data_IF_099752943236
#
_entry.id   IF_099752943236
#
_cell.length_a   1.000
_cell.length_b   1.000
_cell.length_c   1.000
_cell.angle_alpha   90.00
_cell.angle_beta   90.00
_cell.angle_gamma   90.00
#
_symmetry.space_group_name_H-M   'P 1'
#
loop_
_entity.id
_entity.type
_entity.pdbx_description
1 polymer ?
#
# COMPACT_ATOMS: atom_id res chain seq x y z
N UNK A 1 3.72 15.33 -2.71
CA UNK A 1 2.86 16.49 -4.18
C UNK A 1 1.24 16.44 -3.21
N UNK A 2 1.16 17.64 -2.50
CA UNK A 2 -0.28 18.27 -2.09
C UNK A 2 -1.15 17.80 -3.19
N UNK A 3 -2.61 17.02 -3.22
CA UNK A 3 -3.73 16.80 -3.63
C UNK A 3 -4.40 17.61 -2.76
N UNK A 4 -4.50 19.15 -2.92
CA UNK A 4 -5.09 20.14 -2.01
C UNK A 4 -6.62 20.16 -3.40
N UNK A 5 -7.20 18.99 -2.54
CA UNK A 5 -8.48 18.77 -3.30
C UNK A 5 -9.07 19.57 -2.23
N UNK A 6 -10.04 20.90 -2.47
CA UNK A 6 -10.94 21.41 -1.94
C UNK A 6 -11.84 21.25 -1.77
N UNK A 7 -12.40 20.35 -0.44
CA UNK A 7 -13.38 19.38 0.05
C UNK A 7 -14.95 20.79 -0.22
N UNK A 8 -14.50 22.18 0.38
CA UNK A 8 -15.44 22.98 -0.01
C UNK A 8 -16.04 23.22 -0.98
N UNK A 9 -15.00 23.32 -2.08
CA UNK A 9 -15.96 23.85 -3.54
C UNK A 9 -16.77 22.62 -3.53
N UNK A 10 -16.48 21.37 -3.37
CA UNK A 10 -16.99 19.94 -3.96
C UNK A 10 -18.18 19.96 -3.07
N UNK A 11 -18.33 20.29 -1.73
CA UNK A 11 -19.17 20.49 -0.77
C UNK A 11 -20.38 21.30 -0.99
N UNK A 12 -20.14 22.33 -1.65
CA UNK A 12 -20.69 23.76 -1.96
C UNK A 12 -21.37 23.54 -3.54
N UNK A 13 -21.03 22.94 -4.23
CA UNK A 13 -21.62 22.57 -5.81
C UNK A 13 -22.34 21.66 -5.59
N UNK A 14 -22.42 20.20 -4.61
CA UNK A 14 -23.29 19.66 -4.45
C UNK A 14 -24.56 19.92 -3.53
N UNK A 15 -25.00 20.62 -2.57
CA UNK A 15 -25.49 21.02 -1.84
C UNK A 15 -26.50 22.11 -2.71
N UNK A 16 -26.24 22.73 -3.63
CA UNK A 16 -26.76 23.54 -4.97
C UNK A 16 -27.15 22.70 -5.91
N UNK A 17 -26.84 21.18 -6.20
CA UNK A 17 -27.68 20.85 -7.19
C UNK A 17 -29.50 19.95 -7.09
N UNK A 18 -30.01 20.93 -6.76
CA UNK A 18 -31.35 20.70 -6.83
C UNK A 18 -31.87 20.32 -7.80
N UNK A 19 -32.36 18.33 -7.40
CA UNK A 19 -33.23 17.37 -8.21
C UNK A 19 -31.50 16.68 -9.30
N UNK A 20 -31.63 15.15 -8.97
CA UNK A 20 -30.90 14.27 -9.28
C UNK A 20 -31.32 14.26 -10.99
N UNK A 21 -30.54 14.55 -11.54
CA UNK A 21 -30.26 14.59 -12.93
C UNK A 21 -28.22 14.09 -12.89
N UNK A 22 -28.40 12.67 -12.91
CA UNK A 22 -27.23 11.65 -12.93
C UNK A 22 -26.38 12.10 -14.18
N UNK A 23 -25.55 13.29 -14.44
CA UNK A 23 -25.10 13.82 -15.05
C UNK A 23 -23.31 12.97 -14.97
N UNK A 24 -23.20 12.32 -16.02
CA UNK A 24 -21.99 11.04 -15.95
C UNK A 24 -21.06 12.20 -15.72
N UNK A 25 -19.98 12.51 -15.30
CA UNK A 25 -18.95 13.07 -14.64
C UNK A 25 -18.25 13.64 -15.86
N UNK A 26 -17.78 15.07 -16.29
CA UNK A 26 -17.22 15.28 -17.13
C UNK A 26 -16.20 14.61 -17.25
N UNK A 27 -15.75 14.46 -19.03
CA UNK A 27 -13.95 13.67 -18.92
C UNK A 27 -13.65 14.50 -18.36
N UNK A 28 -13.24 15.68 -18.01
CA UNK A 28 -11.78 16.04 -17.18
C UNK A 28 -11.90 15.62 -15.61
N UNK A 29 -13.37 15.35 -14.90
CA UNK A 29 -12.87 14.49 -13.91
C UNK A 29 -12.51 13.29 -13.83
N UNK A 30 -12.88 12.60 -14.94
CA UNK A 30 -12.51 11.29 -15.35
C UNK A 30 -11.08 10.99 -15.51
N UNK A 31 -10.58 11.66 -16.02
CA UNK A 31 -8.94 12.55 -16.48
C UNK A 31 -7.83 11.45 -15.41
N UNK A 32 -8.38 11.97 -14.41
CA UNK A 32 -7.33 11.82 -12.86
C UNK A 32 -7.94 10.84 -12.40
N UNK A 33 -8.63 10.07 -12.51
CA UNK A 33 -9.15 8.51 -12.27
C UNK A 33 -8.52 7.50 -12.95
N UNK A 34 -8.58 8.01 -13.88
CA UNK A 34 -7.84 6.88 -15.04
C UNK A 34 -6.74 6.90 -14.71
N UNK A 35 -5.76 8.21 -14.67
CA UNK A 35 -4.15 8.07 -14.55
C UNK A 35 -4.20 7.57 -13.01
N UNK A 36 -5.16 7.64 -12.25
CA UNK A 36 -4.43 6.72 -10.94
C UNK A 36 -4.83 5.40 -11.22
N UNK A 37 -5.29 5.02 -11.82
CA UNK A 37 -5.47 3.19 -12.12
C UNK A 37 -4.76 3.04 -13.25
N UNK A 38 -4.08 3.80 -14.18
CA UNK A 38 -3.38 3.31 -15.04
C UNK A 38 -1.63 3.51 -13.80
N UNK A 39 -1.35 4.27 -12.86
CA UNK A 39 -0.76 4.10 -12.22
C UNK A 39 -0.45 2.81 -11.15
N UNK A 40 -0.91 2.71 -10.77
CA UNK A 40 -1.57 1.87 -9.79
C UNK A 40 -1.65 0.22 -10.37
N UNK A 41 -1.73 0.16 -11.83
CA UNK A 41 -1.46 -1.06 -12.75
C UNK A 41 -0.09 -1.10 -12.65
N UNK A 42 0.82 0.06 -13.27
CA UNK A 42 2.10 -0.22 -13.21
C UNK A 42 3.06 -0.40 -11.75
N UNK A 43 2.13 0.11 -10.46
CA UNK A 43 3.01 -0.71 -9.44
C UNK A 43 2.58 -1.99 -9.23
N UNK A 44 1.67 -2.28 -9.39
CA UNK A 44 1.33 -4.05 -9.35
C UNK A 44 1.99 -4.54 -9.95
N UNK A 45 2.34 -4.29 -10.97
CA UNK A 45 3.46 -5.55 -12.19
C UNK A 45 4.96 -5.06 -11.48
N UNK A 46 5.27 -3.67 -11.07
CA UNK A 46 6.37 -3.53 -10.09
C UNK A 46 6.41 -4.64 -8.80
N UNK A 47 5.49 -4.44 -8.05
CA UNK A 47 5.02 -5.85 -7.10
C UNK A 47 5.13 -7.43 -7.04
N UNK A 48 4.70 -7.55 -8.51
CA UNK A 48 4.57 -9.38 -9.00
C UNK A 48 5.89 -9.20 -9.03
N UNK A 49 6.63 -8.47 -9.86
CA UNK A 49 8.19 -8.58 -10.69
C UNK A 49 8.89 -8.73 -9.25
N UNK A 50 9.08 -8.24 -8.13
CA UNK A 50 9.49 -8.01 -7.04
C UNK A 50 9.15 -9.50 -6.25
N UNK A 51 7.88 -9.76 -6.09
CA UNK A 51 7.31 -11.24 -5.69
C UNK A 51 7.97 -12.52 -6.33
N UNK A 52 8.37 -12.33 -7.67
CA UNK A 52 8.84 -13.01 -8.33
C UNK A 52 10.33 -13.45 -8.62
N UNK A 53 10.99 -12.41 -7.94
CA UNK A 53 12.22 -11.97 -7.55
C UNK A 53 12.60 -12.89 -6.17
N UNK A 54 11.96 -12.74 -5.31
CA UNK A 54 12.06 -13.05 -3.88
C UNK A 54 11.83 -14.41 -4.11
N UNK A 55 10.65 -14.90 -5.00
CA UNK A 55 10.12 -16.59 -4.78
C UNK A 55 12.06 -17.29 -5.23
N UNK A 56 12.04 -16.65 -6.58
CA UNK A 56 13.42 -17.23 -7.46
C UNK A 56 14.39 -17.61 -6.67
N UNK A 57 14.76 -16.14 -5.71
CA UNK A 57 16.18 -15.99 -4.90
C UNK A 57 15.97 -17.21 -3.84
N UNK A 58 14.54 -17.65 -3.35
CA UNK A 58 14.41 -18.18 -2.37
C UNK A 58 14.58 -19.55 -2.56
N UNK A 59 14.27 -20.31 -3.78
CA UNK A 59 14.44 -21.51 -4.77
C UNK A 59 16.14 -21.82 -4.60
N UNK A 60 15.98 -20.49 -5.50
CA UNK A 60 18.06 -21.05 -5.33
C UNK A 60 18.75 -21.02 -3.85
N UNK A 61 18.33 -20.26 -2.80
CA UNK A 61 19.34 -20.53 -1.66
C UNK A 61 18.63 -21.94 -1.29
N UNK A 62 17.18 -22.54 -1.51
CA UNK A 62 17.04 -24.02 -1.03
C UNK A 62 17.60 -24.79 -1.22
N UNK A 63 18.23 -25.07 -2.98
CA UNK A 63 18.51 -25.94 -3.67
C UNK A 63 20.41 -26.39 -3.71
N UNK A 64 21.23 -24.26 -3.00
CA UNK A 64 22.44 -24.42 -3.24
C UNK A 64 23.30 -24.15 -2.15
N UNK A 65 22.45 -23.86 -0.95
CA UNK A 65 23.26 -23.79 0.09
C UNK A 65 23.00 -24.46 1.46
N UNK A 66 23.41 -25.29 1.68
CA UNK A 66 22.77 -25.69 3.41
C UNK A 66 23.53 -25.13 4.72
N UNK A 67 22.02 -23.61 4.89
CA UNK A 67 23.24 -23.06 6.18
C UNK A 67 21.38 -22.60 7.13
N UNK A 68 21.45 -22.28 8.12
CA UNK A 68 20.65 -22.12 9.42
C UNK A 68 20.40 -20.56 8.45
N UNK A 69 21.35 -19.39 8.47
CA UNK A 69 20.81 -18.03 7.68
C UNK A 69 20.11 -18.48 6.30
N UNK A 70 20.35 -19.55 5.77
CA UNK A 70 20.06 -19.81 4.14
C UNK A 70 18.14 -20.16 4.58
N UNK A 71 18.03 -20.67 5.29
CA UNK A 71 16.80 -21.39 5.86
C UNK A 71 15.75 -20.13 6.24
N UNK A 72 16.50 -19.65 7.42
CA UNK A 72 16.10 -18.11 7.77
C UNK A 72 15.60 -17.40 6.48
N UNK A 73 16.76 -17.01 5.81
CA UNK A 73 16.81 -16.06 4.38
C UNK A 73 15.08 -16.32 3.54
N UNK A 74 14.95 -17.74 3.23
CA UNK A 74 14.33 -18.78 2.42
C UNK A 74 12.63 -17.95 3.54
N UNK A 75 12.67 -18.38 4.34
CA UNK A 75 11.77 -18.07 5.39
C UNK A 75 10.96 -16.81 5.09
N UNK A 76 12.01 -15.82 4.71
CA UNK A 76 11.17 -14.30 5.11
C UNK A 76 10.92 -13.57 3.14
N UNK A 77 11.81 -14.56 2.40
CA UNK A 77 11.79 -14.27 1.35
C UNK A 77 10.43 -14.58 0.74
N UNK A 78 10.09 -16.18 1.29
CA UNK A 78 8.74 -16.62 1.05
C UNK A 78 7.44 -15.92 1.39
N UNK A 79 7.72 -15.55 2.55
CA UNK A 79 6.79 -14.63 3.35
C UNK A 79 6.77 -13.40 2.84
N UNK A 80 7.32 -12.92 2.37
CA UNK A 80 7.35 -11.42 1.58
C UNK A 80 6.88 -11.86 0.24
N UNK A 81 6.98 -12.75 -0.67
CA UNK A 81 6.42 -12.47 -1.92
C UNK A 81 5.41 -12.84 -1.88
N UNK A 82 4.45 -14.38 -0.89
CA UNK A 82 2.96 -14.44 -0.34
C UNK A 82 2.32 -12.94 -0.31
N UNK A 83 3.29 -12.37 1.35
CA UNK A 83 2.34 -11.32 1.61
C UNK A 83 2.23 -10.07 0.11
N UNK A 84 3.54 -10.34 -0.21
CA UNK A 84 3.35 -9.33 -1.68
C UNK A 84 2.33 -9.35 -2.39
N UNK A 85 2.14 -10.80 -3.26
CA UNK A 85 1.51 -11.19 -3.98
C UNK A 85 0.24 -11.13 -3.77
N UNK A 86 -0.34 -11.55 -2.01
CA UNK A 86 -1.70 -11.00 -1.61
C UNK A 86 -2.07 -9.89 -1.36
N UNK A 87 -1.24 -8.50 -1.20
CA UNK A 87 -1.64 -7.48 -0.96
C UNK A 87 -1.97 -6.57 -2.06
N UNK A 88 -1.02 -7.04 -3.24
CA UNK A 88 -1.10 -6.66 -4.62
C UNK A 88 -2.25 -7.21 -5.28
N UNK A 89 -2.85 -8.34 -5.15
CA UNK A 89 -4.30 -8.35 -5.32
C UNK A 89 -5.42 -7.97 -4.34
N UNK A 90 -5.47 -8.34 -3.41
CA UNK A 90 -6.38 -7.33 -2.57
C UNK A 90 -6.25 -5.62 -2.99
N UNK A 91 -5.45 -5.12 -3.01
CA UNK A 91 -5.14 -3.18 -3.42
C UNK A 91 -5.51 -3.15 -4.86
N UNK A 92 -4.92 -3.88 -5.91
CA UNK A 92 -5.53 -3.24 -6.85
C UNK A 92 -6.44 -3.72 -7.98
N UNK A 93 -6.85 -5.63 -7.67
CA UNK A 93 -8.26 -5.93 -8.50
C UNK A 93 -9.66 -5.38 -8.30
N UNK A 94 -9.63 -4.74 -6.88
CA UNK A 94 -10.91 -3.92 -6.73
C UNK A 94 -10.86 -2.51 -7.58
N UNK A 95 -9.65 -2.04 -7.82
CA UNK A 95 -9.55 -0.82 -8.39
C UNK A 95 -9.77 -0.72 -10.15
N UNK A 96 -8.88 -2.29 -10.56
CA UNK A 96 -8.97 -2.29 -11.85
C UNK A 96 -10.31 -2.93 -12.32
N UNK A 97 -11.12 -3.93 -11.20
CA UNK A 97 -12.59 -4.15 -11.72
C UNK A 97 -13.83 -3.04 -11.43
N UNK A 98 -13.55 -1.47 -11.30
CA UNK A 98 -14.11 -0.51 -10.68
C UNK A 98 -14.26 -0.22 -12.59
N UNK A 99 -16.16 -0.68 -12.55
CA UNK A 99 -17.16 -0.04 -13.24
C UNK A 99 -17.92 0.81 -13.39
N UNK A 100 -18.34 1.55 -11.83
CA UNK A 100 -19.59 2.52 -11.60
C UNK A 100 -19.15 3.79 -11.75
N UNK A 101 -19.07 4.34 -13.14
CA UNK A 101 -18.80 6.26 -13.42
C UNK A 101 -19.65 6.65 -12.76
N UNK A 102 -20.51 6.29 -11.71
CA UNK A 102 -21.77 7.76 -11.38
C UNK A 102 -21.43 8.26 -10.09
N UNK A 103 -21.67 9.61 -10.20
CA UNK A 103 -21.34 10.31 -8.75
C UNK A 103 -21.60 9.93 -7.45
N UNK A 104 -22.20 9.11 -7.32
CA UNK A 104 -21.89 8.29 -6.01
C UNK A 104 -21.32 7.17 -5.96
N UNK A 105 -21.19 6.32 -7.06
CA UNK A 105 -20.15 5.32 -7.72
C UNK A 105 -18.54 6.15 -7.15
N UNK A 106 -17.94 7.45 -7.92
CA UNK A 106 -17.03 8.05 -7.70
C UNK A 106 -16.84 8.14 -6.55
N UNK A 107 -17.24 8.61 -5.10
CA UNK A 107 -17.40 8.70 -3.66
C UNK A 107 -16.74 7.09 -3.45
N UNK A 108 -17.40 6.26 -3.40
CA UNK A 108 -17.38 4.89 -2.90
C UNK A 108 -16.13 4.75 -3.32
N UNK A 109 -15.55 4.89 -4.58
CA UNK A 109 -14.41 4.60 -5.03
C UNK A 109 -12.70 4.94 -4.51
N UNK A 110 -13.21 6.66 -4.33
CA UNK A 110 -12.30 7.52 -3.59
C UNK A 110 -12.40 6.88 -2.18
N UNK A 111 -13.43 6.56 -1.35
CA UNK A 111 -13.59 5.89 -0.31
C UNK A 111 -12.47 4.21 0.21
N UNK A 112 -13.10 3.73 -1.22
CA UNK A 112 -12.31 2.42 -1.23
C UNK A 112 -10.54 2.43 -1.38
N UNK A 113 -10.39 3.26 -2.28
CA UNK A 113 -9.13 3.76 -2.80
C UNK A 113 -8.22 4.79 -1.25
N UNK A 114 -8.79 4.99 -0.76
CA UNK A 114 -8.24 5.44 0.49
C UNK A 114 -8.33 4.81 1.77
N UNK A 115 -8.98 3.73 1.70
CA UNK A 115 -9.17 1.95 2.77
C UNK A 115 -7.86 1.42 2.26
N UNK A 116 -7.69 1.38 1.26
CA UNK A 116 -6.90 0.05 0.40
C UNK A 116 -5.14 1.08 0.57
N UNK A 117 -5.17 2.67 0.22
CA UNK A 117 -4.09 2.99 0.52
C UNK A 117 -3.55 3.03 2.01
N UNK A 118 -4.60 3.03 3.15
CA UNK A 118 -4.32 3.06 4.77
C UNK A 118 -3.65 1.42 4.51
N UNK A 119 -4.14 0.30 4.38
CA UNK A 119 -3.75 -0.88 3.91
C UNK A 119 -2.57 -1.54 3.95
N UNK A 120 -2.00 -1.08 2.51
CA UNK A 120 -0.78 -0.74 2.00
C UNK A 120 0.38 0.00 2.67
N UNK A 121 0.37 1.28 3.25
CA UNK A 121 1.22 1.97 4.54
C UNK A 121 0.98 0.63 5.18
N UNK A 122 0.46 0.30 6.24
CA UNK A 122 0.61 -0.18 7.27
C UNK A 122 1.49 -1.87 6.81
N UNK A 123 0.95 -2.44 5.60
CA UNK A 123 1.98 -2.97 5.08
C UNK A 123 3.48 -3.09 4.75
N UNK A 124 3.65 -1.90 4.02
CA UNK A 124 4.70 -1.09 3.68
C UNK A 124 5.42 -1.02 5.21
N UNK A 125 4.89 -0.67 6.58
CA UNK A 125 5.16 -0.70 7.56
C UNK A 125 6.03 -2.23 8.68
N UNK A 126 5.04 -2.71 7.95
CA UNK A 126 4.98 -4.41 8.61
C UNK A 126 6.34 -4.55 7.92
N UNK A 127 6.23 -4.64 6.21
CA UNK A 127 7.66 -4.85 5.96
C UNK A 127 8.61 -4.16 6.45
N UNK A 128 9.28 -3.24 6.97
CA UNK A 128 10.24 -2.56 7.02
C UNK A 128 10.45 -2.85 8.44
N UNK A 129 9.59 -3.19 9.22
CA UNK A 129 9.60 -3.90 10.95
C UNK A 129 9.99 -5.42 10.51
N UNK A 130 9.84 -5.82 9.64
CA UNK A 130 10.10 -7.39 9.37
C UNK A 130 12.12 -7.43 8.91
N UNK A 131 11.99 -6.28 8.34
CA UNK A 131 13.60 -6.16 7.93
C UNK A 131 14.54 -5.94 9.45
N UNK A 132 13.76 -4.96 10.05
CA UNK A 132 14.26 -5.01 11.13
C UNK A 132 15.03 -5.85 11.94
N UNK A 133 13.90 -7.13 12.30
CA UNK A 133 13.99 -7.88 12.84
C UNK A 133 14.70 -9.08 12.22
N UNK A 134 14.96 -9.36 11.26
CA UNK A 134 15.63 -10.18 10.29
C UNK A 134 17.42 -9.63 10.62
N UNK A 135 17.75 -8.10 10.46
CA UNK A 135 18.79 -7.45 10.96
C UNK A 135 19.04 -7.20 12.51
N UNK A 136 18.15 -8.08 13.78
CA UNK A 136 18.32 -8.27 14.89
C UNK A 136 19.03 -9.84 14.70
N UNK A 137 18.30 -10.69 14.09
CA UNK A 137 17.74 -12.31 14.10
C UNK A 137 19.74 -12.42 13.62
N UNK A 138 20.01 -11.86 12.44
CA UNK A 138 21.61 -11.65 12.29
C UNK A 138 22.44 -11.36 13.09
N UNK A 139 22.63 -10.23 14.20
CA UNK A 139 23.10 -9.85 15.11
C UNK A 139 22.94 -11.31 16.03
N UNK A 140 21.57 -11.62 16.48
CA UNK A 140 21.74 -13.13 17.20
C UNK A 140 22.65 -14.31 16.96
N UNK A 141 22.34 -14.46 15.52
CA UNK A 141 23.42 -15.30 15.04
C UNK A 141 24.78 -15.39 15.23
N UNK A 142 25.35 -14.33 14.76
CA UNK A 142 26.59 -13.73 14.96
C UNK A 142 26.99 -13.53 16.42
N UNK A 143 26.31 -13.55 17.61
CA UNK A 143 26.68 -13.39 18.97
C UNK A 143 26.69 -14.73 19.36
N UNK A 144 25.75 -15.33 19.13
CA UNK A 144 25.84 -17.06 19.56
C UNK A 144 26.69 -17.84 18.51
N UNK A 145 27.43 -17.41 17.12
CA UNK A 145 28.24 -17.86 16.46
C UNK A 145 27.68 -19.56 15.50
N UNK A 146 26.30 -19.23 15.30
CA UNK A 146 25.39 -20.13 14.69
C UNK A 146 25.91 -20.52 13.47
N UNK A 147 26.34 -19.54 12.54
CA UNK A 147 26.77 -19.91 12.00
C UNK A 147 28.08 -18.31 10.80
N UNK A 148 28.48 -18.53 9.64
CA UNK A 148 29.72 -17.79 9.51
C UNK A 148 29.14 -16.36 8.97
N UNK A 149 28.45 -15.95 9.55
CA UNK A 149 28.19 -14.93 8.82
C UNK A 149 28.98 -13.82 8.72
N UNK A 150 29.12 -12.77 7.22
CA UNK A 150 30.03 -11.71 6.65
C UNK A 150 29.46 -10.86 7.98
N UNK A 151 30.96 -9.66 8.70
CA UNK A 151 30.72 -9.06 9.39
C UNK A 151 30.00 -7.60 8.38
N UNK A 152 30.48 -7.51 6.64
CA UNK A 152 30.17 -6.59 5.66
C UNK A 152 28.55 -6.67 5.88
N UNK A 153 27.65 -8.10 5.77
CA UNK A 153 26.15 -8.28 5.88
C UNK A 153 25.47 -7.87 6.90
N UNK A 154 26.29 -7.69 7.98
CA UNK A 154 25.77 -7.27 9.22
C UNK A 154 25.59 -5.86 9.36
N UNK A 155 26.94 -5.22 8.75
CA UNK A 155 26.86 -4.00 9.05
C UNK A 155 26.14 -3.53 7.63
N UNK A 156 25.92 -3.62 6.77
CA UNK A 156 24.76 -3.57 5.69
C UNK A 156 23.82 -3.41 6.41
N UNK A 157 23.30 -4.16 6.67
CA UNK A 157 21.62 -4.71 7.27
C UNK A 157 21.64 -3.29 8.26
N UNK A 158 22.46 -3.63 9.00
CA UNK A 158 22.75 -2.02 10.48
C UNK A 158 22.82 -1.00 10.15
N UNK A 159 23.72 -0.41 9.39
CA UNK A 159 23.83 0.47 8.75
C UNK A 159 23.26 1.35 8.09
N UNK A 160 22.67 0.97 6.94
CA UNK A 160 22.32 1.22 5.77
C UNK A 160 20.27 0.45 5.54
N UNK A 161 20.22 -0.22 5.87
CA UNK A 161 18.61 -1.02 5.94
C UNK A 161 17.98 -0.65 7.24
N UNK A 162 18.58 -0.57 7.98
CA UNK A 162 18.34 -0.47 8.92
C UNK A 162 17.48 0.95 9.29
N UNK A 163 18.15 1.83 9.70
CA UNK A 163 17.81 3.31 9.65
C UNK A 163 16.97 3.48 8.25
N UNK A 164 17.09 3.17 7.13
CA UNK A 164 16.10 3.47 5.57
C UNK A 164 14.78 2.80 6.08
N UNK A 165 14.94 1.89 7.05
CA UNK A 165 13.38 1.45 7.41
C UNK A 165 13.02 1.92 8.22
N UNK A 166 13.69 2.55 9.35
CA UNK A 166 13.22 3.66 10.26
C UNK A 166 12.70 4.48 9.49
N UNK A 167 13.69 5.76 8.57
CA UNK A 167 12.83 6.63 8.08
C UNK A 167 11.48 6.71 7.40
N UNK A 168 11.58 5.07 6.42
CA UNK A 168 10.87 4.51 5.79
C UNK A 168 8.83 4.73 6.61
N UNK A 169 9.39 3.55 8.04
CA UNK A 169 8.29 3.87 9.06
C UNK A 169 8.16 5.07 9.34
N UNK A 170 8.32 5.82 9.95
CA UNK A 170 8.08 7.62 10.06
C UNK A 170 7.15 8.17 8.96
N UNK A 171 7.84 8.34 7.92
CA UNK A 171 7.29 8.74 6.50
C UNK A 171 6.02 8.18 6.51
N UNK A 172 6.09 6.63 5.97
CA UNK A 172 4.43 6.25 6.17
C UNK A 172 3.72 6.38 7.33
N UNK A 173 4.06 6.57 8.79
CA UNK A 173 3.06 6.65 9.62
C UNK A 173 2.61 8.14 9.37
N UNK A 174 3.30 9.07 8.67
CA UNK A 174 2.96 10.46 8.44
C UNK A 174 1.74 10.45 7.65
N UNK A 175 1.96 10.06 6.90
CA UNK A 175 0.91 9.53 5.47
C UNK A 175 -0.37 8.74 5.96
N UNK A 176 -0.06 7.52 7.17
CA UNK A 176 -1.30 7.37 7.48
C UNK A 176 -1.77 7.92 8.24
N UNK A 177 -1.49 8.90 8.96
CA UNK A 177 -2.26 10.07 9.84
C UNK A 177 -2.83 11.16 9.22
N UNK A 178 -2.53 12.06 8.08
CA UNK A 178 -2.64 12.43 6.85
C UNK A 178 -4.10 11.60 6.36
N UNK A 179 -4.29 10.19 6.21
CA UNK A 179 -5.02 9.86 5.66
C UNK A 179 -6.14 9.30 6.04
N UNK A 180 -5.69 9.42 7.10
CA UNK A 180 -7.09 8.72 8.19
C UNK A 180 -7.61 9.92 8.41
N UNK A 181 -7.15 11.40 8.92
CA UNK A 181 -7.87 12.27 8.42
C UNK A 181 -9.06 12.96 7.50
N UNK A 182 -8.27 12.54 6.30
CA UNK A 182 -9.20 12.62 4.91
C UNK A 182 -10.10 11.40 4.73
N UNK A 183 -10.13 9.95 4.88
CA UNK A 183 -10.97 8.96 5.52
C UNK A 183 -11.92 9.91 6.38
N UNK A 184 -11.77 10.31 7.47
CA UNK A 184 -12.55 10.43 8.54
C UNK A 184 -13.94 11.73 7.78
N UNK A 185 -13.46 12.74 7.01
CA UNK A 185 -13.72 14.20 5.86
C UNK A 185 -14.96 13.25 5.07
N UNK A 186 -14.23 12.11 4.67
CA UNK A 186 -15.11 11.67 3.28
C UNK A 186 -16.25 10.90 3.54
N UNK A 187 -15.96 9.99 5.40
CA UNK A 187 -16.68 9.07 6.03
C UNK A 187 -18.05 10.13 6.61
N UNK A 188 -17.74 11.62 6.63
CA UNK A 188 -18.77 12.29 6.58
C UNK A 188 -19.91 12.94 5.73
N UNK A 189 -18.97 13.13 4.49
CA UNK A 189 -19.46 13.55 2.98
C UNK A 189 -20.53 12.42 2.58
N UNK A 190 -20.02 11.19 2.92
CA UNK A 190 -20.88 9.97 2.37
C UNK A 190 -22.06 10.00 3.06
N UNK A 191 -22.13 10.08 4.52
CA UNK A 191 -22.90 9.82 5.50
C UNK A 191 -24.27 11.29 5.09
N UNK A 192 -23.82 12.69 4.71
CA UNK A 192 -24.40 13.49 4.41
C UNK A 192 -24.90 13.46 3.10
N UNK A 193 -24.31 12.84 1.89
CA UNK A 193 -25.07 12.26 0.69
C UNK A 193 -26.10 11.01 0.66
N UNK A 194 -25.79 10.55 1.29
CA UNK A 194 -26.72 8.87 1.99
C UNK A 194 -28.10 9.61 3.30
N UNK A 195 -27.82 10.57 3.36
CA UNK A 195 -29.03 11.32 3.96
C UNK A 195 -29.92 12.15 3.62
N UNK A 196 -28.95 13.15 2.59
CA UNK A 196 -29.79 14.26 1.61
C UNK A 196 -30.43 13.49 0.26
N UNK A 197 -30.13 12.23 0.06
CA UNK A 197 -30.71 11.68 -1.12
C UNK A 197 -31.49 10.23 0.04
N UNK A 198 -32.88 10.75 0.39
CA UNK A 198 -33.74 9.82 0.93
C UNK A 198 -34.64 9.36 -0.36
N UNK A 199 -34.42 8.16 -0.55
CA UNK A 199 -34.96 7.56 -1.68
C UNK A 199 -35.91 8.13 -2.81
N UNK A 200 -34.79 7.60 -3.90
CA UNK A 200 -35.51 7.23 -5.39
C UNK A 200 -34.66 7.85 -6.49
#
# INVERSE_FOLDING_TARGET
>A
MADNFDFTTLAKSWRQQTVAEEMLPSKTDLAPAQQRQRAQKMLMYGEWLGALIMAAAALWLLFNQPGWLDCIAVLFLLIGAIATIYISWQVHRPILAYDNWSSSGLLNFRLNSCQLSLRYYRYTQLSCSALILFTLILWLMYLFRLDNISLNMLLFYSLIVSPACLIGIYRLHQKVLLKKVELAQLRTLVKDFSEASPCD
#
